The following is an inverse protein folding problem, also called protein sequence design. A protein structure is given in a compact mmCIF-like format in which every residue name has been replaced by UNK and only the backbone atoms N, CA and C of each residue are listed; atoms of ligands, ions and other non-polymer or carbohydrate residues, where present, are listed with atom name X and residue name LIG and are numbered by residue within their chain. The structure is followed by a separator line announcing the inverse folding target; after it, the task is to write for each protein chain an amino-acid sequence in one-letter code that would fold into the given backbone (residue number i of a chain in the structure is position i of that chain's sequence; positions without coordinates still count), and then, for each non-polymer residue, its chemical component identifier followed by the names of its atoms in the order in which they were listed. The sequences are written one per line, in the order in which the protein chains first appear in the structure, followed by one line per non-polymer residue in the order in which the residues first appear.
data_IF_367883726414
#
_entry.id   IF_367883726414
#
_cell.length_a   1.000
_cell.length_b   1.000
_cell.length_c   1.000
_cell.angle_alpha   90.00
_cell.angle_beta   90.00
_cell.angle_gamma   90.00
#
_symmetry.space_group_name_H-M   'P 1'
#
loop_
_entity.id
_entity.type
_entity.pdbx_description
1 polymer ?
#
# COMPACT_ATOMS: atom_id res chain seq x y z
N UNK A 1 -12.65 -6.96 -12.13
CA UNK A 1 -11.49 -6.36 -11.75
C UNK A 1 -10.03 -7.27 -12.03
N UNK A 2 -9.81 -8.21 -12.28
CA UNK A 2 -8.56 -8.61 -12.44
C UNK A 2 -7.40 -8.16 -13.82
N UNK A 3 -8.24 -7.21 -14.72
CA UNK A 3 -7.67 -6.71 -15.82
C UNK A 3 -6.79 -5.11 -15.41
N UNK A 4 -7.30 -4.78 -14.48
CA UNK A 4 -6.63 -3.26 -13.52
C UNK A 4 -5.56 -3.86 -12.86
N UNK A 5 -4.69 -2.56 -13.57
CA UNK A 5 -2.89 -2.89 -13.01
C UNK A 5 -2.49 -1.74 -12.14
N UNK A 6 -3.36 -1.14 -12.42
CA UNK A 6 -2.35 0.55 -12.08
C UNK A 6 -3.70 1.25 -11.99
N UNK A 7 -4.15 2.01 -10.78
CA UNK A 7 -5.17 3.34 -10.96
C UNK A 7 -5.24 3.33 -9.22
N UNK A 8 -5.14 4.60 -9.03
CA UNK A 8 -4.84 5.52 -7.93
C UNK A 8 -6.32 5.39 -6.96
N UNK A 9 -7.46 5.40 -7.75
CA UNK A 9 -9.29 5.12 -7.22
C UNK A 9 -9.64 4.65 -8.30
N UNK A 10 -10.59 3.63 -8.22
CA UNK A 10 -11.96 3.27 -8.79
C UNK A 10 -13.15 3.85 -9.13
N UNK A 11 -13.60 3.75 -9.67
CA UNK A 11 -15.34 4.72 -9.40
C UNK A 11 -16.04 3.25 -10.08
N UNK A 12 -17.42 2.72 -9.53
CA UNK A 12 -17.46 1.43 -10.27
C UNK A 12 -19.40 1.97 -10.92
N UNK A 13 -19.51 2.04 -11.41
CA UNK A 13 -20.89 1.89 -12.29
C UNK A 13 -21.48 3.41 -12.72
N UNK A 14 -22.94 3.92 -12.32
CA UNK A 14 -23.14 4.96 -13.10
C UNK A 14 -23.54 6.16 -12.46
N UNK A 15 -23.71 5.35 -11.35
CA UNK A 15 -24.00 6.44 -10.27
C UNK A 15 -22.89 6.35 -8.79
N UNK A 16 -21.58 6.29 -9.12
CA UNK A 16 -20.61 6.48 -8.50
C UNK A 16 -19.54 7.57 -9.11
N UNK A 17 -19.93 8.83 -9.44
CA UNK A 17 -19.32 9.89 -9.89
C UNK A 17 -18.16 10.13 -9.05
N UNK A 18 -16.65 10.70 -9.69
CA UNK A 18 -15.24 11.14 -8.79
C UNK A 18 -16.12 11.99 -7.62
N UNK A 19 -16.37 12.84 -7.84
CA UNK A 19 -16.59 13.76 -6.59
C UNK A 19 -17.75 13.29 -5.50
N UNK A 20 -18.23 12.01 -5.76
CA UNK A 20 -18.31 10.83 -4.22
C UNK A 20 -16.87 10.68 -3.42
N UNK A 21 -15.86 10.54 -3.91
CA UNK A 21 -14.53 9.68 -3.62
C UNK A 21 -14.00 11.01 -2.92
N UNK A 22 -14.27 12.42 -3.62
CA UNK A 22 -13.29 13.34 -3.49
C UNK A 22 -13.89 13.74 -2.17
N UNK A 23 -15.16 14.09 -1.75
CA UNK A 23 -15.94 14.16 -0.80
C UNK A 23 -16.62 13.84 0.42
N UNK A 24 -17.09 12.23 -0.21
CA UNK A 24 -18.00 11.78 0.70
C UNK A 24 -17.72 10.48 1.38
N UNK A 25 -17.45 9.50 0.21
CA UNK A 25 -17.37 8.32 0.06
C UNK A 25 -16.13 7.23 1.39
N UNK A 26 -15.56 8.11 1.41
CA UNK A 26 -14.25 7.59 2.45
C UNK A 26 -12.63 7.24 1.91
N UNK A 27 -12.67 6.77 0.32
CA UNK A 27 -11.20 7.31 0.46
C UNK A 27 -10.34 8.59 0.38
N UNK A 28 -8.88 8.72 0.24
CA UNK A 28 -8.52 9.45 0.12
C UNK A 28 -8.25 9.71 -1.09
N UNK A 29 -8.80 11.59 -1.23
CA UNK A 29 -8.74 11.83 -2.76
C UNK A 29 -6.78 12.31 -3.49
N UNK A 30 -5.71 12.07 -2.33
CA UNK A 30 -4.47 12.70 -2.93
C UNK A 30 -4.05 11.45 -3.23
N UNK A 31 -4.10 10.95 -4.33
CA UNK A 31 -3.69 10.06 -5.33
C UNK A 31 -2.47 10.27 -6.29
N UNK A 32 -1.69 9.12 -6.58
CA UNK A 32 -0.36 9.01 -7.84
C UNK A 32 -1.17 9.71 -8.95
N UNK A 33 -0.38 10.60 -9.29
CA UNK A 33 -0.67 11.24 -10.96
C UNK A 33 0.32 10.83 -11.60
N UNK A 34 0.80 11.24 -13.04
CA UNK A 34 1.65 11.21 -13.38
C UNK A 34 2.37 9.93 -13.39
N UNK A 35 1.56 8.77 -13.96
CA UNK A 35 1.55 7.00 -14.26
C UNK A 35 2.32 7.02 -12.42
N UNK A 36 2.57 7.41 -11.53
CA UNK A 36 3.10 7.00 -10.56
C UNK A 36 1.89 5.95 -9.98
N UNK A 37 1.26 5.76 -10.02
CA UNK A 37 0.30 4.89 -9.41
C UNK A 37 0.77 2.89 -9.84
N UNK A 38 1.80 2.98 -10.78
CA UNK A 38 2.66 2.30 -11.23
C UNK A 38 3.26 1.36 -10.17
N UNK A 39 3.81 2.59 -8.95
CA UNK A 39 4.90 1.86 -7.89
C UNK A 39 4.51 3.02 -6.53
N UNK A 40 3.44 3.83 -6.49
CA UNK A 40 2.89 4.36 -5.17
C UNK A 40 1.33 4.35 -5.06
N UNK A 41 1.04 4.22 -3.93
CA UNK A 41 -0.31 4.15 -3.37
C UNK A 41 -0.94 5.56 -3.37
N UNK A 42 -2.47 5.60 -3.26
CA UNK A 42 -3.36 7.33 -2.82
C UNK A 42 -2.62 7.01 -1.54
N UNK A 43 -2.74 8.21 -0.59
CA UNK A 43 -2.75 8.89 0.50
C UNK A 43 -3.24 7.91 1.62
N UNK A 44 -2.97 7.50 2.51
CA UNK A 44 -3.05 6.60 3.88
C UNK A 44 -2.63 6.86 5.13
N UNK A 45 -2.86 6.15 6.24
CA UNK A 45 -2.09 6.11 8.00
C UNK A 45 -1.20 5.54 7.62
N UNK A 46 -0.94 4.69 6.36
CA UNK A 46 0.67 4.20 6.91
C UNK A 46 1.63 5.33 6.48
N UNK A 47 1.19 6.27 5.37
CA UNK A 47 2.42 7.52 5.13
C UNK A 47 2.78 8.29 6.01
N UNK A 48 1.86 7.90 7.65
CA UNK A 48 2.10 9.04 8.74
C UNK A 48 2.45 7.93 9.43
N UNK A 49 3.09 6.53 9.29
CA UNK A 49 3.53 5.88 10.18
C UNK A 49 5.18 5.18 9.64
N UNK A 50 5.96 5.07 10.52
CA UNK A 50 6.92 4.68 10.57
C UNK A 50 6.94 3.00 10.78
N UNK A 51 7.26 2.16 9.81
CA UNK A 51 7.21 0.84 9.85
C UNK A 51 9.15 0.08 10.30
N UNK A 52 8.95 -0.01 11.54
CA UNK A 52 10.51 -0.54 11.96
C UNK A 52 10.28 -1.77 11.67
N UNK A 53 11.48 -2.76 11.42
CA UNK A 53 11.86 -4.21 12.05
C UNK A 53 12.76 -4.72 12.62
N UNK A 54 12.48 -5.09 14.02
CA UNK A 54 13.71 -5.93 14.78
C UNK A 54 13.59 -7.24 14.34
N UNK A 55 15.29 -7.24 14.36
CA UNK A 55 15.68 -8.65 14.27
C UNK A 55 16.97 -8.90 15.51
N UNK A 56 16.68 -9.81 16.15
CA UNK A 56 17.51 -10.40 17.12
C UNK A 56 18.20 -11.86 17.13
N UNK A 57 19.53 -11.80 17.25
CA UNK A 57 20.46 -13.15 16.48
C UNK A 57 21.07 -13.18 17.84
N UNK A 58 20.81 -14.56 18.99
CA UNK A 58 22.32 -14.62 19.88
C UNK A 58 23.23 -15.61 19.35
N UNK A 59 24.13 -15.94 19.44
CA UNK A 59 25.69 -17.16 19.44
C UNK A 59 24.89 -18.54 19.26
N UNK A 60 24.15 -18.77 20.17
CA UNK A 60 23.49 -19.78 19.92
C UNK A 60 22.41 -20.26 18.57
N UNK A 61 21.36 -19.26 18.44
CA UNK A 61 20.54 -19.58 17.39
C UNK A 61 21.15 -19.16 16.17
N UNK A 62 22.65 -18.82 15.80
CA UNK A 62 23.24 -18.44 14.82
C UNK A 62 23.97 -19.85 14.28
N UNK A 63 24.72 -20.65 15.47
CA UNK A 63 25.18 -21.72 15.64
C UNK A 63 24.31 -22.93 15.11
N UNK A 64 23.09 -23.02 15.25
CA UNK A 64 21.79 -23.61 14.96
C UNK A 64 21.56 -23.71 13.83
N UNK A 65 21.39 -22.53 13.24
CA UNK A 65 21.05 -22.11 11.56
C UNK A 65 22.23 -22.09 10.84
N UNK A 66 23.55 -21.86 11.13
CA UNK A 66 24.35 -22.47 10.43
C UNK A 66 24.60 -24.03 9.72
N UNK A 67 23.92 -24.78 11.21
CA UNK A 67 23.68 -26.37 10.84
C UNK A 67 22.39 -26.57 9.76
N UNK A 68 22.02 -25.67 9.66
CA UNK A 68 20.82 -26.06 8.61
C UNK A 68 20.69 -25.40 7.45
N UNK A 69 21.86 -25.19 7.05
CA UNK A 69 22.02 -24.20 5.86
C UNK A 69 23.12 -25.11 4.93
#
# INVERSE_FOLDING_TARGET
MKLIKHAGAIFLGRYTPEAIGDYVAGPNHVLPTDRAARFSSGLSVFDFMKRSTFVECNLRSLEKLAHQL
#
